data_IF_132229737873
#
_entry.id   IF_132229737873
#
_cell.length_a   1.000
_cell.length_b   1.000
_cell.length_c   1.000
_cell.angle_alpha   90.00
_cell.angle_beta   90.00
_cell.angle_gamma   90.00
#
_symmetry.space_group_name_H-M   'P 1'
#
loop_
_entity.id
_entity.type
_entity.pdbx_description
1 polymer ?
#
# COMPACT_ATOMS: atom_id res chain seq x y z
N UNK A 1 43.33 63.94 -27.58
CA UNK A 1 43.86 62.23 -28.12
C UNK A 1 42.91 61.90 -26.84
N UNK A 2 41.68 60.89 -27.45
CA UNK A 2 40.94 60.60 -25.96
C UNK A 2 40.84 59.27 -26.14
N UNK A 3 41.77 58.37 -25.50
CA UNK A 3 41.71 57.08 -25.50
C UNK A 3 40.33 56.67 -25.07
N UNK A 4 39.02 56.14 -25.60
CA UNK A 4 38.09 54.91 -25.18
C UNK A 4 38.99 53.97 -24.57
N UNK A 5 38.57 53.38 -23.68
CA UNK A 5 38.95 52.18 -22.70
C UNK A 5 37.71 51.49 -23.29
N UNK A 6 37.75 50.41 -24.01
CA UNK A 6 36.34 49.54 -24.05
C UNK A 6 36.50 48.34 -22.59
N UNK A 7 35.38 48.81 -21.67
CA UNK A 7 35.15 47.33 -20.88
C UNK A 7 34.20 46.37 -21.00
N UNK A 8 35.35 45.32 -21.54
CA UNK A 8 34.56 44.29 -21.57
C UNK A 8 34.04 43.42 -20.70
N UNK A 9 32.51 43.76 -20.50
CA UNK A 9 32.38 42.42 -19.81
C UNK A 9 32.09 41.95 -19.78
N UNK A 10 32.76 40.24 -19.56
CA UNK A 10 32.80 38.78 -19.37
C UNK A 10 31.70 38.32 -18.71
N UNK A 11 30.71 38.64 -19.23
CA UNK A 11 29.00 37.64 -18.18
C UNK A 11 29.46 35.96 -18.43
N UNK A 12 30.39 35.44 -17.37
CA UNK A 12 30.27 34.22 -17.05
C UNK A 12 28.55 33.89 -16.86
N UNK A 13 28.76 33.08 -18.00
CA UNK A 13 27.29 32.59 -17.64
C UNK A 13 27.70 30.85 -16.80
N UNK A 14 27.45 31.11 -15.66
CA UNK A 14 27.48 29.87 -15.09
C UNK A 14 27.00 28.81 -14.92
N UNK A 15 26.43 27.84 -15.83
CA UNK A 15 25.20 27.28 -16.36
C UNK A 15 25.78 25.45 -15.14
N UNK A 16 25.06 25.86 -13.62
CA UNK A 16 24.80 25.24 -13.08
C UNK A 16 24.16 23.76 -13.44
N UNK A 17 24.91 23.23 -13.88
CA UNK A 17 24.62 22.02 -14.18
C UNK A 17 24.26 21.48 -12.90
N UNK A 18 22.37 21.40 -12.76
CA UNK A 18 21.69 20.71 -11.80
C UNK A 18 21.76 19.20 -12.59
N UNK A 19 22.97 18.61 -11.84
CA UNK A 19 22.64 17.36 -11.72
C UNK A 19 21.76 16.90 -10.85
N UNK A 20 20.30 16.33 -11.36
CA UNK A 20 19.22 15.68 -10.23
C UNK A 20 20.09 14.78 -10.23
N UNK A 21 20.87 13.87 -8.88
CA UNK A 21 21.11 13.17 -8.59
C UNK A 21 19.51 12.19 -8.24
N UNK A 22 18.89 11.42 -9.30
CA UNK A 22 17.86 10.76 -9.18
C UNK A 22 18.82 9.50 -8.00
N UNK A 23 18.39 9.58 -7.15
CA UNK A 23 18.16 8.07 -6.40
C UNK A 23 17.80 7.15 -7.07
N UNK A 24 18.72 6.35 -7.46
CA UNK A 24 18.07 4.95 -8.70
C UNK A 24 17.42 4.11 -7.40
N UNK A 25 16.03 4.30 -6.85
CA UNK A 25 15.41 3.43 -6.20
C UNK A 25 15.18 2.65 -6.39
N UNK A 26 15.69 2.12 -7.30
CA UNK A 26 15.59 0.54 -8.20
C UNK A 26 15.40 -0.56 -6.87
N UNK A 27 14.20 -0.94 -6.95
CA UNK A 27 14.76 -2.22 -5.62
C UNK A 27 15.39 -3.48 -5.90
N UNK A 28 16.33 -3.73 -5.23
CA UNK A 28 17.18 -4.65 -5.20
C UNK A 28 17.05 -6.14 -4.71
N UNK A 29 16.93 -7.04 -5.41
CA UNK A 29 16.37 -8.28 -4.95
C UNK A 29 17.84 -8.91 -4.53
N UNK A 30 18.50 -8.90 -3.03
CA UNK A 30 19.69 -9.01 -2.27
C UNK A 30 20.19 -10.66 -2.46
N UNK A 31 18.97 -11.39 -2.92
CA UNK A 31 19.52 -12.93 -2.98
C UNK A 31 20.34 -13.36 -4.53
N UNK A 32 19.55 -12.63 -5.74
CA UNK A 32 19.90 -13.21 -7.06
C UNK A 32 21.05 -11.32 -7.32
N UNK A 33 21.18 -10.86 -6.70
CA UNK A 33 21.87 -9.39 -7.07
C UNK A 33 20.89 -8.45 -8.01
N UNK A 34 19.86 -8.91 -8.53
CA UNK A 34 18.70 -8.38 -9.61
C UNK A 34 18.56 -7.11 -8.84
N UNK A 35 18.26 -5.93 -9.92
CA UNK A 35 17.73 -4.63 -9.85
C UNK A 35 16.13 -4.90 -10.45
N UNK A 36 15.17 -4.06 -10.40
CA UNK A 36 13.92 -4.37 -10.85
C UNK A 36 13.55 -2.78 -11.10
N UNK A 37 12.90 -2.53 -11.90
CA UNK A 37 12.41 -0.77 -12.54
C UNK A 37 11.37 -0.27 -11.43
N UNK A 38 10.72 -1.92 -11.37
CA UNK A 38 8.87 -1.72 -10.30
C UNK A 38 9.22 -2.99 -9.41
N UNK A 39 8.19 -2.50 -8.40
CA UNK A 39 8.27 -3.68 -7.30
C UNK A 39 6.62 -4.42 -7.39
N UNK A 40 5.80 -3.72 -8.05
CA UNK A 40 4.46 -4.19 -8.54
C UNK A 40 4.47 -5.51 -8.71
N UNK A 41 3.22 -5.47 -7.78
CA UNK A 41 2.78 -7.39 -8.02
C UNK A 41 4.01 -8.46 -7.32
N UNK A 42 4.96 -7.47 -6.67
CA UNK A 42 6.13 -8.56 -5.91
C UNK A 42 5.61 -8.93 -4.36
N UNK A 43 6.62 -9.72 -4.27
CA UNK A 43 6.46 -9.31 -2.14
C UNK A 43 8.06 -9.00 -1.69
N UNK A 44 7.88 -7.89 -0.94
CA UNK A 44 9.10 -7.28 -0.02
C UNK A 44 9.14 -8.62 1.31
N UNK A 45 10.34 -8.90 1.27
CA UNK A 45 10.05 -9.67 2.63
C UNK A 45 11.13 -8.87 3.22
N UNK A 46 10.91 -8.47 4.72
CA UNK A 46 12.03 -7.87 5.95
C UNK A 46 13.16 -9.02 6.09
N UNK A 47 14.37 -8.20 5.56
CA UNK A 47 15.48 -8.91 5.93
C UNK A 47 15.63 -8.69 7.38
N UNK A 48 16.50 -9.89 7.83
CA UNK A 48 17.25 -9.43 9.57
C UNK A 48 17.24 -8.59 9.99
N UNK A 49 18.21 -7.82 9.21
CA UNK A 49 18.43 -6.32 9.20
C UNK A 49 17.41 -5.49 9.36
N UNK A 50 16.12 -5.51 9.22
CA UNK A 50 15.26 -4.35 9.45
C UNK A 50 14.81 -3.68 10.76
N UNK A 51 15.40 -2.70 10.74
CA UNK A 51 15.72 -1.62 11.57
C UNK A 51 14.04 -1.12 12.49
N UNK A 52 13.45 -0.80 11.46
CA UNK A 52 11.92 -0.74 12.20
C UNK A 52 11.24 -2.05 12.59
N UNK A 53 10.66 -1.48 14.04
CA UNK A 53 10.36 -2.72 14.32
C UNK A 53 8.86 -3.01 13.79
N UNK A 54 8.27 -2.18 13.29
CA UNK A 54 6.80 -2.46 13.25
C UNK A 54 7.07 -2.78 11.66
N UNK A 55 8.06 -3.10 10.43
CA UNK A 55 8.64 -4.12 9.63
C UNK A 55 9.34 -5.23 10.07
N UNK A 56 9.49 -5.22 11.21
CA UNK A 56 10.83 -6.48 11.36
C UNK A 56 9.59 -7.58 11.09
N UNK A 57 10.25 -9.46 10.30
CA UNK A 57 9.75 -9.95 9.97
C UNK A 57 8.29 -9.70 8.99
N UNK A 58 7.72 -9.01 8.79
CA UNK A 58 6.79 -8.85 7.68
C UNK A 58 6.92 -9.07 6.49
N UNK A 59 6.17 -9.45 5.52
CA UNK A 59 5.54 -9.62 4.05
C UNK A 59 4.89 -8.83 3.43
N UNK A 60 5.30 -8.26 2.43
CA UNK A 60 4.43 -7.20 1.85
C UNK A 60 4.03 -7.44 0.64
N UNK A 61 2.69 -7.31 0.53
CA UNK A 61 2.51 -7.70 -1.14
C UNK A 61 2.43 -6.05 -1.64
N UNK A 62 3.26 -5.45 -3.10
CA UNK A 62 2.76 -4.99 -3.53
C UNK A 62 1.95 -4.35 -4.45
N UNK A 63 1.41 -3.09 -4.49
CA UNK A 63 0.19 -3.19 -5.28
C UNK A 63 0.55 -2.46 -6.78
N UNK A 64 1.19 -1.23 -6.01
CA UNK A 64 1.64 -0.09 -6.89
C UNK A 64 3.14 0.44 -6.75
N UNK A 65 3.86 0.86 -8.02
CA UNK A 65 5.06 1.46 -8.02
C UNK A 65 5.69 2.32 -9.19
N UNK A 66 4.86 3.29 -8.85
CA UNK A 66 5.15 4.19 -10.38
C UNK A 66 6.14 5.16 -9.72
N UNK A 67 5.93 6.63 -10.55
CA UNK A 67 7.09 8.10 -10.31
C UNK A 67 6.23 8.86 -8.73
N UNK A 68 5.46 8.69 -8.96
CA UNK A 68 4.56 9.02 -7.42
C UNK A 68 4.56 8.18 -6.11
N UNK A 69 5.25 7.12 -6.64
CA UNK A 69 5.71 6.30 -5.54
C UNK A 69 5.49 5.33 -5.07
N UNK A 70 5.65 4.38 -4.40
CA UNK A 70 4.78 2.71 -3.78
C UNK A 70 3.41 2.54 -2.72
N UNK A 71 3.08 1.82 -2.95
CA UNK A 71 2.02 1.44 -1.82
C UNK A 71 1.79 -0.18 -1.91
N UNK A 72 1.57 -0.61 -0.92
CA UNK A 72 1.25 -2.30 -0.58
C UNK A 72 0.67 -2.54 0.57
N UNK A 73 0.72 -3.59 0.99
CA UNK A 73 -0.08 -4.60 2.50
C UNK A 73 0.78 -5.13 3.06
N UNK A 74 1.03 -4.92 4.21
CA UNK A 74 1.81 -5.72 5.24
C UNK A 74 0.29 -7.09 5.40
N UNK A 75 0.83 -8.73 4.80
CA UNK A 75 -0.01 -9.95 5.01
C UNK A 75 0.02 -10.48 6.25
N UNK A 76 1.46 -10.33 6.84
CA UNK A 76 1.70 -11.96 8.08
C UNK A 76 1.60 -11.06 9.40
N UNK A 77 0.64 -10.23 9.47
CA UNK A 77 0.82 -9.78 11.09
C UNK A 77 -0.79 -9.60 11.51
N UNK A 78 -1.21 -10.31 11.89
CA UNK A 78 -2.58 -10.74 12.77
C UNK A 78 -2.13 -9.93 13.81
N UNK A 79 -3.25 -9.03 13.92
CA UNK A 79 -3.55 -7.97 15.06
C UNK A 79 -4.52 -8.58 16.18
N UNK A 80 -5.93 -8.87 15.74
CA UNK A 80 -6.49 -9.59 16.59
C UNK A 80 -8.05 -10.30 15.83
N UNK A 81 -8.92 -10.38 16.91
CA UNK A 81 -10.11 -10.77 16.00
C UNK A 81 -11.67 -10.02 16.62
N UNK A 82 -12.08 -9.28 15.83
CA UNK A 82 -13.09 -8.00 16.24
C UNK A 82 -14.39 -7.96 15.62
N UNK A 83 -15.33 -7.84 16.73
CA UNK A 83 -16.52 -7.45 15.88
C UNK A 83 -17.21 -7.22 14.85
N UNK A 84 -17.59 -7.69 13.96
CA UNK A 84 -17.72 -6.98 12.75
C UNK A 84 -18.38 -5.69 13.27
N UNK A 85 -18.99 -5.27 13.77
CA UNK A 85 -19.97 -3.81 13.93
C UNK A 85 -19.07 -2.81 14.69
N UNK A 86 -17.90 -3.12 14.92
CA UNK A 86 -16.52 -2.16 15.31
C UNK A 86 -16.13 -2.02 14.18
N UNK A 87 -15.91 -2.86 13.02
CA UNK A 87 -15.14 -2.59 11.83
C UNK A 87 -16.00 -1.84 11.05
N UNK A 88 -17.27 -1.59 10.76
CA UNK A 88 -18.26 -0.81 10.25
C UNK A 88 -18.73 0.26 10.89
N UNK A 89 -18.65 1.16 11.05
CA UNK A 89 -19.45 2.57 11.33
C UNK A 89 -20.94 2.03 11.26
N UNK A 90 -21.93 2.02 12.65
CA UNK A 90 -22.68 1.47 12.65
C UNK A 90 -23.52 1.97 11.47
N UNK A 91 -23.72 1.23 10.45
CA UNK A 91 -24.46 2.23 9.53
C UNK A 91 -26.33 2.38 10.19
N UNK A 92 -27.05 3.51 9.94
CA UNK A 92 -27.64 3.76 10.19
C UNK A 92 -29.21 2.68 9.18
N UNK A 93 -28.48 2.68 8.08
CA UNK A 93 -29.47 1.70 7.30
C UNK A 93 -28.90 0.14 6.85
N UNK A 94 -28.38 -0.18 8.31
CA UNK A 94 -28.21 -1.91 8.09
C UNK A 94 -29.49 -2.26 8.30
N UNK A 95 -30.08 -3.36 7.52
CA UNK A 95 -30.68 -4.05 7.66
C UNK A 95 -31.05 -5.07 8.99
N UNK A 96 -32.09 -5.39 9.72
CA UNK A 96 -32.23 -6.00 10.40
C UNK A 96 -31.15 -7.03 10.85
N UNK A 97 -31.15 -7.76 9.87
CA UNK A 97 -30.62 -9.34 9.13
C UNK A 97 -28.46 -8.97 9.92
N UNK A 98 -28.33 -7.25 9.05
CA UNK A 98 -26.95 -7.31 9.13
C UNK A 98 -26.06 -6.99 10.34
N UNK A 99 -27.66 -6.64 11.70
CA UNK A 99 -27.53 -5.94 12.60
C UNK A 99 -26.91 -7.41 13.28
N UNK A 100 -27.39 -8.41 13.03
CA UNK A 100 -27.30 -9.76 13.93
C UNK A 100 -26.18 -10.14 13.68
N UNK A 101 -24.91 -9.80 12.56
CA UNK A 101 -23.89 -10.32 12.37
C UNK A 101 -22.78 -9.58 12.97
N UNK A 102 -23.31 -8.12 13.77
CA UNK A 102 -22.37 -7.23 14.52
C UNK A 102 -21.55 -7.58 15.21
N UNK A 103 -22.20 -8.54 16.20
CA UNK A 103 -20.92 -9.54 16.86
C UNK A 103 -20.26 -10.21 16.79
N UNK A 104 -20.19 -11.00 15.45
CA UNK A 104 -19.45 -11.78 14.22
C UNK A 104 -18.05 -11.65 14.60
N UNK A 105 -17.33 -12.31 15.19
CA UNK A 105 -15.84 -12.02 15.45
C UNK A 105 -14.87 -12.20 13.78
N UNK A 106 -14.39 -11.16 13.51
CA UNK A 106 -13.38 -11.18 12.13
C UNK A 106 -12.12 -11.34 12.51
N UNK A 107 -11.04 -11.88 11.85
CA UNK A 107 -9.67 -11.39 12.14
C UNK A 107 -9.26 -10.73 11.21
N UNK A 108 -8.50 -9.71 11.52
CA UNK A 108 -8.16 -8.35 11.41
C UNK A 108 -6.29 -8.72 11.01
N UNK A 109 -5.82 -7.87 10.01
CA UNK A 109 -3.99 -8.16 9.72
C UNK A 109 -4.12 -6.76 10.14
N UNK A 110 -2.70 -6.00 10.55
CA UNK A 110 -1.90 -4.93 10.17
C UNK A 110 -1.54 -4.76 8.82
N UNK A 111 -1.87 -3.43 8.05
CA UNK A 111 -1.34 -3.65 6.33
C UNK A 111 -0.41 -2.40 6.47
N UNK A 112 -0.41 -1.35 7.30
CA UNK A 112 1.32 -0.97 7.33
C UNK A 112 0.65 0.55 8.35
N UNK A 113 1.60 1.54 8.64
CA UNK A 113 1.48 2.95 9.77
C UNK A 113 0.45 3.63 8.82
N UNK A 114 -0.07 3.82 7.62
CA UNK A 114 -0.41 5.02 6.84
C UNK A 114 -2.07 4.39 6.97
N UNK A 115 -2.77 5.75 7.19
CA UNK A 115 -4.52 5.49 7.28
C UNK A 115 -4.99 4.33 7.52
N UNK A 116 -4.63 3.82 9.48
CA UNK A 116 -4.77 2.99 10.25
C UNK A 116 -6.07 2.49 10.17
N UNK A 117 -6.91 3.37 9.79
CA UNK A 117 -8.61 3.29 10.06
C UNK A 117 -9.16 2.65 8.56
N UNK A 118 -8.30 2.61 8.07
CA UNK A 118 -8.87 2.38 6.47
C UNK A 118 -9.12 0.72 6.67
N UNK A 119 -9.85 0.19 5.58
CA UNK A 119 -10.24 -1.33 6.24
C UNK A 119 -9.76 -1.24 4.45
N UNK A 120 -9.46 -2.40 3.96
CA UNK A 120 -9.01 -3.11 2.47
C UNK A 120 -9.54 -4.75 2.95
N UNK A 121 -10.00 -5.55 1.82
CA UNK A 121 -9.95 -6.33 1.60
C UNK A 121 -9.43 -7.24 1.22
N UNK A 122 -8.26 -7.94 0.88
CA UNK A 122 -6.97 -8.61 0.16
C UNK A 122 -8.19 -9.81 -0.41
N UNK A 123 -8.32 -10.51 -1.54
CA UNK A 123 -8.94 -11.59 -1.60
C UNK A 123 -8.89 -12.07 -3.02
N UNK A 124 -9.53 -13.55 -3.17
CA UNK A 124 -9.00 -14.15 -4.26
C UNK A 124 -10.01 -14.04 -5.44
N UNK A 125 -9.55 -14.17 -6.71
CA UNK A 125 -10.48 -13.03 -7.65
C UNK A 125 -11.93 -13.57 -8.41
N UNK A 126 -12.22 -14.60 -7.54
CA UNK A 126 -13.22 -15.35 -8.39
C UNK A 126 -14.73 -14.56 -7.51
N UNK A 127 -14.23 -13.78 -6.58
CA UNK A 127 -15.17 -12.71 -6.00
C UNK A 127 -15.10 -11.21 -6.61
N UNK A 128 -16.00 -10.53 -7.22
CA UNK A 128 -16.06 -9.31 -7.88
C UNK A 128 -17.46 -8.33 -7.12
N UNK A 129 -17.44 -7.38 -6.96
CA UNK A 129 -18.20 -6.08 -6.81
C UNK A 129 -17.81 -4.53 -7.35
N UNK A 130 -18.52 -4.01 -7.17
CA UNK A 130 -17.89 -2.52 -7.83
C UNK A 130 -16.97 -1.91 -7.15
N UNK A 131 -16.69 -2.32 -6.24
CA UNK A 131 -15.06 -1.61 -5.68
C UNK A 131 -14.03 -2.47 -5.99
N UNK A 132 -14.50 -3.47 -6.33
CA UNK A 132 -13.21 -4.11 -6.72
C UNK A 132 -12.06 -3.90 -7.25
N UNK A 133 -10.81 -3.97 -7.04
CA UNK A 133 -9.61 -3.56 -7.85
C UNK A 133 -8.86 -4.42 -8.44
N UNK A 134 -8.87 -5.24 -9.31
CA UNK A 134 -8.01 -6.48 -9.90
C UNK A 134 -6.42 -6.23 -9.92
N UNK A 135 -5.55 -7.37 -9.61
CA UNK A 135 -3.95 -7.33 -9.70
C UNK A 135 -4.11 -8.52 -10.54
N UNK A 136 -2.70 -8.35 -10.32
CA UNK A 136 -2.13 -9.84 -11.45
C UNK A 136 -2.96 -11.06 -10.90
N UNK A 137 -2.41 -10.99 -9.47
CA UNK A 137 -2.91 -12.19 -9.30
C UNK A 137 -3.76 -12.53 -7.68
N UNK A 138 -4.46 -11.47 -7.31
CA UNK A 138 -5.27 -10.95 -6.06
C UNK A 138 -6.19 -10.05 -6.83
N UNK A 139 -7.26 -9.72 -5.49
CA UNK A 139 -7.78 -8.10 -6.13
C UNK A 139 -8.45 -7.98 -4.52
N UNK A 140 -8.91 -6.38 -4.50
CA UNK A 140 -8.85 -5.96 -3.45
C UNK A 140 -10.66 -5.14 -3.31
N UNK A 141 -11.19 -5.37 -2.45
CA UNK A 141 -12.11 -4.23 -2.25
C UNK A 141 -12.14 -3.18 -0.98
N UNK A 142 -13.09 -2.42 -0.81
CA UNK A 142 -12.94 -1.16 -0.27
C UNK A 142 -14.64 -0.80 0.31
N UNK A 143 -15.69 -1.78 -0.28
CA UNK A 143 -16.53 -1.77 0.11
C UNK A 143 -17.57 -2.67 1.43
N UNK A 144 -17.38 -1.85 2.04
CA UNK A 144 -18.09 -2.74 3.64
C UNK A 144 -18.84 -4.07 3.61
N UNK A 145 -19.73 -3.96 2.69
CA UNK A 145 -20.97 -5.23 2.71
C UNK A 145 -20.17 -6.54 2.04
N UNK A 146 -18.88 -6.39 1.62
CA UNK A 146 -18.34 -7.96 1.42
C UNK A 146 -18.02 -8.20 3.08
N UNK A 147 -18.19 -7.22 3.98
CA UNK A 147 -17.60 -7.78 5.46
C UNK A 147 -18.77 -8.32 5.56
N UNK A 148 -20.11 -8.29 5.58
CA UNK A 148 -21.33 -9.49 5.88
C UNK A 148 -21.38 -10.28 5.60
N UNK A 149 -21.06 -10.55 3.86
CA UNK A 149 -21.20 -12.06 2.91
C UNK A 149 -19.63 -12.87 3.19
N UNK A 150 -18.74 -12.46 3.62
CA UNK A 150 -17.43 -13.16 4.74
C UNK A 150 -18.27 -13.65 5.81
N UNK A 151 -18.91 -12.74 6.60
CA UNK A 151 -19.73 -13.32 8.25
C UNK A 151 -20.48 -14.23 8.07
N UNK A 152 -21.22 -14.12 6.70
CA UNK A 152 -22.37 -15.37 6.48
C UNK A 152 -21.64 -16.35 5.11
N UNK A 153 -20.28 -16.85 5.28
CA UNK A 153 -19.47 -17.91 4.43
C UNK A 153 -19.90 -17.06 2.91
N UNK A 154 -20.57 -16.57 2.60
CA UNK A 154 -20.73 -16.25 1.14
C UNK A 154 -19.67 -15.39 0.25
N UNK A 155 -19.01 -14.71 1.25
CA UNK A 155 -17.95 -13.69 0.46
C UNK A 155 -16.92 -14.56 -0.33
N UNK A 156 -15.64 -14.14 -0.61
CA UNK A 156 -14.72 -14.38 -1.51
C UNK A 156 -14.11 -15.98 -0.46
N UNK A 157 -13.48 -16.45 -1.08
CA UNK A 157 -12.75 -18.17 -0.60
C UNK A 157 -12.08 -17.52 -0.25
N UNK A 158 -11.36 -17.11 -0.15
CA UNK A 158 -9.94 -16.55 0.17
C UNK A 158 -10.11 -14.95 0.81
N UNK A 159 -9.67 -14.79 2.04
CA UNK A 159 -9.76 -13.06 2.26
C UNK A 159 -8.73 -12.97 3.38
N UNK A 160 -7.82 -11.39 3.44
CA UNK A 160 -7.44 -10.64 4.57
C UNK A 160 -8.22 -9.40 4.61
N UNK A 161 -8.41 -9.04 5.82
CA UNK A 161 -9.18 -8.14 5.92
C UNK A 161 -8.12 -7.10 6.92
N UNK A 162 -7.45 -6.07 6.00
CA UNK A 162 -6.71 -5.32 6.74
C UNK A 162 -6.99 -4.11 6.77
N UNK A 163 -6.12 -3.52 8.12
CA UNK A 163 -5.96 -2.02 8.37
C UNK A 163 -4.82 -1.53 7.97
N UNK A 164 -5.13 -0.26 7.84
CA UNK A 164 -3.98 0.78 6.86
C UNK A 164 -3.19 -0.01 6.20
N UNK A 165 -2.15 0.76 5.07
CA UNK A 165 -1.62 0.99 4.24
C UNK A 165 -0.01 0.53 4.59
N UNK A 166 1.12 0.23 3.94
CA UNK A 166 2.53 0.88 3.62
C UNK A 166 2.49 1.76 2.38
N UNK A 167 2.95 2.93 2.74
CA UNK A 167 3.57 3.70 1.54
C UNK A 167 4.68 4.35 1.74
N UNK A 168 5.29 4.38 -0.15
CA UNK A 168 6.47 5.27 0.27
C UNK A 168 6.52 6.11 -0.86
N UNK A 169 6.93 7.78 -0.70
CA UNK A 169 7.31 8.72 -1.73
C UNK A 169 8.75 8.98 -2.43
#
# INVERSE_FOLDING_TARGET
MTKRFLLIIILGLTFSLHTSVQAQNSPKNYLKGKFYSSVENYFLIATKKMRDPRFKNTVIIMLENDEKGAWGLVINKPLSSIPLGSLIYKSRDATNKQKELYNVKIPVYWGGPVNENKILILHSKEYKNESTINFKNISISSDYNILFEIAENKGPKKNLIILGISSWG
#
